data_IF_170600857449
#
_entry.id   IF_170600857449
#
_cell.length_a   1.000
_cell.length_b   1.000
_cell.length_c   1.000
_cell.angle_alpha   90.00
_cell.angle_beta   90.00
_cell.angle_gamma   90.00
#
_symmetry.space_group_name_H-M   'P 1'
#
loop_
_entity.id
_entity.type
_entity.pdbx_description
1 polymer ?
#
# COMPACT_ATOMS: atom_id res chain seq x y z
N UNK A 1 18.05 -51.49 -4.28
CA UNK A 1 16.92 -51.05 -3.27
C UNK A 1 15.59 -52.24 -3.87
N UNK A 2 15.45 -52.89 -3.11
CA UNK A 2 14.31 -54.01 -3.01
C UNK A 2 13.19 -54.00 -1.73
N UNK A 3 13.50 -52.98 -0.85
CA UNK A 3 12.83 -52.89 0.16
C UNK A 3 11.87 -51.98 0.30
N UNK A 4 10.55 -52.27 0.14
CA UNK A 4 9.00 -51.17 -0.10
C UNK A 4 8.96 -50.06 0.92
N UNK A 5 9.60 -50.27 1.84
CA UNK A 5 9.43 -49.09 2.88
C UNK A 5 10.67 -48.06 2.73
N UNK A 6 11.75 -48.45 2.45
CA UNK A 6 12.78 -47.63 1.61
C UNK A 6 12.58 -46.57 0.63
N UNK A 7 11.92 -47.34 -0.26
CA UNK A 7 11.43 -46.42 -1.63
C UNK A 7 10.24 -45.74 -1.06
N UNK A 8 8.96 -46.17 -0.30
CA UNK A 8 8.27 -44.78 0.33
C UNK A 8 8.47 -44.20 1.49
N UNK A 9 9.72 -44.01 1.85
CA UNK A 9 10.35 -43.12 2.56
C UNK A 9 10.58 -42.46 2.19
N UNK A 10 11.41 -42.67 0.76
CA UNK A 10 11.89 -41.69 -0.09
C UNK A 10 11.10 -40.78 -0.54
N UNK A 11 10.10 -41.35 -0.92
CA UNK A 11 8.61 -40.52 -1.63
C UNK A 11 8.56 -39.35 -1.00
N UNK A 12 8.19 -39.92 0.56
CA UNK A 12 7.55 -39.25 1.39
C UNK A 12 8.56 -38.04 1.57
N UNK A 13 9.89 -38.18 1.87
CA UNK A 13 11.02 -36.92 1.96
C UNK A 13 11.04 -36.14 0.79
N UNK A 14 11.16 -36.68 -0.24
CA UNK A 14 10.97 -35.99 -1.59
C UNK A 14 9.19 -35.26 -1.32
N UNK A 15 8.06 -35.67 -1.32
CA UNK A 15 7.10 -35.00 -0.74
C UNK A 15 6.94 -33.47 0.48
N UNK A 16 7.64 -34.07 1.42
CA UNK A 16 8.42 -33.34 1.99
C UNK A 16 9.18 -31.58 2.00
N UNK A 17 10.05 -31.88 1.19
CA UNK A 17 11.07 -31.10 0.30
C UNK A 17 9.81 -30.14 -0.36
N UNK A 18 9.59 -30.70 -1.37
CA UNK A 18 8.56 -29.76 -2.49
C UNK A 18 7.38 -29.14 -1.80
N UNK A 19 6.66 -29.97 -0.30
CA UNK A 19 5.42 -28.84 0.36
C UNK A 19 6.40 -27.70 1.09
N UNK A 20 7.69 -27.87 1.52
CA UNK A 20 8.24 -26.74 2.14
C UNK A 20 8.63 -25.63 1.33
N UNK A 21 9.26 -26.10 0.16
CA UNK A 21 9.09 -24.78 -1.12
C UNK A 21 8.01 -24.23 -1.11
N UNK A 22 6.40 -25.20 -1.71
CA UNK A 22 5.30 -24.05 -1.63
C UNK A 22 4.80 -23.79 -1.01
N UNK A 23 4.94 -24.36 0.32
CA UNK A 23 4.28 -23.41 1.85
C UNK A 23 4.99 -22.08 2.07
N UNK A 24 6.85 -22.31 1.28
CA UNK A 24 7.54 -21.07 2.02
C UNK A 24 6.64 -19.84 0.21
N UNK A 25 6.39 -20.36 -0.81
CA UNK A 25 5.83 -19.78 -1.70
C UNK A 25 4.93 -19.19 -1.91
N UNK A 26 4.01 -19.58 -1.23
CA UNK A 26 2.13 -19.83 -1.13
C UNK A 26 1.92 -18.80 0.21
N UNK A 27 3.05 -18.39 1.19
CA UNK A 27 2.72 -17.93 2.62
C UNK A 27 1.92 -18.46 3.30
N UNK A 28 1.75 -19.34 3.01
CA UNK A 28 1.29 -20.70 4.28
C UNK A 28 2.49 -20.94 5.60
N UNK A 29 2.35 -20.20 6.81
CA UNK A 29 3.16 -20.08 7.43
C UNK A 29 2.77 -21.44 8.82
N UNK A 30 1.57 -21.34 8.68
CA UNK A 30 1.12 -22.87 9.93
C UNK A 30 1.17 -23.95 9.10
N UNK A 31 1.41 -24.13 7.83
CA UNK A 31 1.79 -25.44 7.80
C UNK A 31 3.03 -25.68 6.93
N UNK A 32 3.92 -24.32 7.00
CA UNK A 32 5.53 -24.67 6.92
C UNK A 32 5.58 -25.14 7.88
N UNK A 33 5.13 -24.49 9.03
CA UNK A 33 5.58 -24.70 10.85
C UNK A 33 5.84 -26.41 11.00
N UNK A 34 4.46 -27.01 10.39
CA UNK A 34 3.63 -28.34 11.09
C UNK A 34 5.17 -29.15 9.44
N UNK A 35 5.93 -29.24 8.92
CA UNK A 35 6.60 -29.84 8.62
C UNK A 35 7.58 -30.08 9.21
N UNK A 36 8.02 -29.31 10.22
CA UNK A 36 8.89 -30.21 11.49
C UNK A 36 8.70 -30.57 12.36
N UNK A 37 9.50 -31.49 12.89
CA UNK A 37 9.34 -32.18 14.38
C UNK A 37 8.77 -31.15 15.54
N UNK A 38 7.96 -31.24 16.37
CA UNK A 38 7.96 -30.14 17.54
C UNK A 38 8.94 -29.47 18.04
N UNK A 39 10.37 -30.25 18.11
CA UNK A 39 11.50 -29.66 18.32
C UNK A 39 12.25 -29.38 17.71
N UNK A 40 11.92 -29.17 16.18
CA UNK A 40 12.30 -29.00 14.90
C UNK A 40 13.05 -27.60 14.84
N UNK A 41 14.28 -27.71 14.15
CA UNK A 41 15.22 -26.61 14.19
C UNK A 41 15.37 -25.45 12.47
N UNK A 42 15.17 -24.98 12.20
CA UNK A 42 15.47 -24.08 10.91
C UNK A 42 16.30 -23.01 11.22
N UNK A 43 17.97 -22.84 10.53
CA UNK A 43 19.03 -22.40 10.76
C UNK A 43 19.52 -21.43 9.43
N UNK A 44 19.86 -20.33 9.49
CA UNK A 44 20.23 -19.50 7.93
C UNK A 44 21.37 -18.42 8.65
N UNK A 45 22.65 -19.32 8.53
CA UNK A 45 23.52 -18.92 9.01
C UNK A 45 24.20 -17.28 8.72
N UNK A 46 23.82 -17.72 6.92
CA UNK A 46 24.09 -16.21 6.62
C UNK A 46 23.27 -15.16 6.42
N UNK A 47 21.82 -14.98 7.37
CA UNK A 47 21.19 -14.63 7.32
C UNK A 47 20.88 -13.74 8.71
N UNK A 48 21.49 -14.36 9.69
CA UNK A 48 21.87 -14.73 10.87
C UNK A 48 20.30 -15.27 11.46
N UNK A 49 19.56 -15.60 11.15
CA UNK A 49 18.32 -16.15 11.82
C UNK A 49 18.48 -17.81 12.36
N UNK A 50 17.71 -17.92 13.24
CA UNK A 50 18.06 -19.56 14.13
C UNK A 50 16.52 -19.51 14.65
N UNK A 51 15.59 -21.05 14.36
CA UNK A 51 14.12 -20.74 14.43
C UNK A 51 14.18 -22.05 15.52
N UNK A 52 13.61 -21.96 16.50
CA UNK A 52 13.47 -23.32 17.22
C UNK A 52 12.08 -23.87 17.70
N UNK A 53 11.70 -24.91 16.93
CA UNK A 53 10.33 -25.38 17.11
C UNK A 53 9.47 -24.59 16.43
N UNK A 54 8.19 -24.92 16.28
CA UNK A 54 6.96 -24.68 15.31
C UNK A 54 6.63 -23.42 15.42
N UNK A 55 6.65 -23.16 16.68
CA UNK A 55 6.20 -21.07 17.11
C UNK A 55 6.56 -20.17 16.43
N UNK A 56 7.69 -20.97 16.63
CA UNK A 56 9.61 -19.97 16.35
C UNK A 56 9.51 -19.59 14.98
N UNK A 57 9.31 -20.87 13.95
CA UNK A 57 9.53 -20.93 12.71
C UNK A 57 8.11 -20.21 11.85
N UNK A 58 6.97 -20.10 12.57
CA UNK A 58 5.58 -19.83 12.16
C UNK A 58 5.90 -18.16 12.23
N UNK A 59 6.12 -17.75 13.37
CA UNK A 59 5.90 -16.13 13.82
C UNK A 59 7.52 -15.81 13.00
N UNK A 60 8.55 -16.23 12.91
CA UNK A 60 9.73 -15.93 11.95
C UNK A 60 10.16 -16.13 10.44
N UNK A 61 9.50 -17.21 10.36
CA UNK A 61 9.14 -16.67 8.50
C UNK A 61 7.92 -15.39 8.24
N UNK A 62 7.01 -15.01 8.58
CA UNK A 62 6.29 -14.00 8.87
C UNK A 62 6.98 -12.97 8.58
N UNK A 63 7.86 -12.69 9.62
CA UNK A 63 8.69 -11.02 10.22
C UNK A 63 9.66 -11.05 8.77
N UNK A 64 10.11 -12.23 8.15
CA UNK A 64 11.02 -12.23 6.82
C UNK A 64 10.12 -12.25 5.75
N UNK A 65 8.86 -13.02 5.21
CA UNK A 65 8.02 -12.44 4.59
C UNK A 65 7.90 -11.39 4.16
N UNK A 66 7.23 -10.50 5.36
CA UNK A 66 6.66 -9.13 5.60
C UNK A 66 7.44 -8.32 4.13
N UNK A 67 8.42 -8.53 4.57
CA UNK A 67 10.04 -7.34 4.29
C UNK A 67 10.31 -7.81 2.27
N UNK A 68 9.84 -8.75 1.88
CA UNK A 68 9.94 -9.24 0.57
C UNK A 68 8.65 -8.41 -0.31
N UNK A 69 9.12 -8.08 -1.21
CA UNK A 69 8.33 -6.96 -2.28
C UNK A 69 7.89 -8.50 -3.39
N UNK A 70 8.77 -9.43 -3.98
CA UNK A 70 8.94 -10.43 -4.38
C UNK A 70 9.39 -11.42 -3.78
N UNK A 71 9.67 -12.87 -3.70
CA UNK A 71 10.29 -14.24 -3.53
C UNK A 71 9.98 -14.86 -4.31
N UNK A 72 10.76 -15.64 -4.88
CA UNK A 72 10.89 -16.96 -5.90
C UNK A 72 11.81 -17.96 -5.41
N UNK A 73 11.53 -19.07 -4.90
CA UNK A 73 12.15 -20.48 -4.48
C UNK A 73 12.17 -21.21 -5.93
N UNK A 74 13.14 -21.70 -6.46
CA UNK A 74 13.21 -23.21 -7.17
C UNK A 74 13.91 -23.92 -5.86
N UNK A 75 13.70 -24.77 -5.73
CA UNK A 75 14.39 -26.40 -5.46
C UNK A 75 14.18 -27.42 -6.73
N UNK A 76 15.81 -28.06 -6.32
CA UNK A 76 16.45 -28.78 -6.97
C UNK A 76 16.71 -30.35 -6.03
N UNK A 77 15.99 -31.07 -6.22
CA UNK A 77 16.13 -32.08 -5.20
C UNK A 77 17.87 -32.83 -5.25
N UNK A 78 18.18 -33.28 -3.88
CA UNK A 78 19.67 -33.84 -3.95
C UNK A 78 19.50 -35.41 -3.58
N UNK A 79 20.50 -35.69 -2.80
CA UNK A 79 20.92 -36.76 -2.09
C UNK A 79 20.24 -36.63 -1.04
N UNK A 80 19.37 -38.08 -1.15
CA UNK A 80 18.80 -38.78 0.11
C UNK A 80 19.27 -40.00 0.78
N UNK A 81 19.71 -40.05 1.93
CA UNK A 81 20.24 -41.63 2.68
C UNK A 81 19.10 -41.49 3.85
N UNK A 82 18.81 -42.78 3.64
CA UNK A 82 17.67 -43.05 5.25
C UNK A 82 18.61 -44.19 5.89
N UNK A 83 17.98 -44.09 7.36
CA UNK A 83 18.64 -44.56 8.25
C UNK A 83 17.56 -44.85 9.53
N UNK A 84 16.51 -45.99 9.04
CA UNK A 84 15.41 -46.70 10.07
C UNK A 84 14.69 -45.32 10.04
N UNK A 85 14.44 -44.38 11.07
CA UNK A 85 13.58 -43.58 11.46
C UNK A 85 14.02 -42.17 11.16
N UNK A 86 15.15 -42.56 10.85
CA UNK A 86 16.36 -40.97 10.64
C UNK A 86 16.89 -40.82 8.92
N UNK A 87 16.76 -39.65 8.55
CA UNK A 87 17.49 -39.56 7.38
C UNK A 87 18.48 -38.38 7.54
N UNK A 88 19.40 -37.73 6.35
CA UNK A 88 19.55 -36.88 5.84
C UNK A 88 19.80 -36.71 4.22
N UNK A 89 19.81 -35.39 4.26
CA UNK A 89 19.45 -34.79 2.81
C UNK A 89 20.06 -33.61 2.63
N UNK A 90 19.98 -33.14 0.98
CA UNK A 90 20.28 -32.13 0.66
C UNK A 90 18.86 -31.77 -0.53
N UNK A 91 18.85 -30.24 -0.48
CA UNK A 91 18.17 -29.71 -1.63
C UNK A 91 18.66 -28.57 -2.23
N UNK A 92 18.87 -28.61 -3.13
CA UNK A 92 19.20 -27.57 -4.43
C UNK A 92 18.71 -26.28 -4.01
N UNK A 93 19.03 -24.84 -3.47
CA UNK A 93 18.01 -24.10 -4.06
C UNK A 93 18.54 -22.79 -5.01
N UNK A 94 18.13 -22.33 -6.04
CA UNK A 94 17.91 -20.71 -6.69
C UNK A 94 16.55 -20.45 -6.29
N UNK A 95 17.29 -18.67 -5.69
CA UNK A 95 15.88 -17.74 -5.37
C UNK A 95 16.72 -16.21 -6.16
N UNK A 96 15.71 -15.94 -5.65
CA UNK A 96 15.65 -14.23 -6.51
C UNK A 96 14.43 -13.24 -5.77
N UNK A 97 14.85 -12.55 -5.11
CA UNK A 97 14.40 -11.82 -4.50
C UNK A 97 14.31 -10.56 -4.67
N UNK A 98 13.20 -9.27 -4.21
CA UNK A 98 13.22 -7.81 -3.71
C UNK A 98 12.11 -7.81 -2.36
N UNK A 99 13.04 -6.70 -1.71
CA UNK A 99 12.82 -6.14 -0.60
C UNK A 99 11.82 -4.93 -0.64
N UNK A 100 11.53 -5.16 0.11
CA UNK A 100 10.30 -3.63 -0.42
C UNK A 100 10.87 -2.44 0.08
N UNK A 101 12.71 -2.10 0.81
CA UNK A 101 13.04 -1.46 0.70
C UNK A 101 14.25 -1.22 -0.38
N UNK A 102 13.76 -2.02 -1.68
CA UNK A 102 14.26 -2.06 -2.96
C UNK A 102 15.80 -2.44 -3.34
N UNK A 103 16.25 -3.50 -2.22
CA UNK A 103 17.68 -4.30 -2.11
C UNK A 103 16.84 -5.74 -2.97
N UNK A 104 17.76 -6.26 -3.88
CA UNK A 104 17.78 -7.00 -4.88
C UNK A 104 18.55 -8.31 -4.38
N UNK A 105 18.34 -9.51 -4.18
CA UNK A 105 19.16 -11.10 -4.25
C UNK A 105 19.22 -11.42 -5.29
N UNK A 106 19.66 -12.08 -5.65
CA UNK A 106 20.02 -13.39 -6.55
C UNK A 106 20.68 -14.52 -5.93
N UNK A 107 20.30 -15.61 -5.28
CA UNK A 107 21.15 -16.93 -4.74
C UNK A 107 20.94 -18.14 -5.36
N UNK A 108 22.13 -18.69 -4.98
CA UNK A 108 22.39 -20.38 -5.10
C UNK A 108 22.80 -20.70 -3.72
N UNK A 109 21.86 -21.63 -3.35
CA UNK A 109 22.03 -22.10 -1.86
C UNK A 109 21.62 -24.03 -1.37
N UNK A 110 22.16 -24.38 -0.38
CA UNK A 110 21.96 -26.04 -0.10
C UNK A 110 21.32 -26.03 1.32
N UNK A 111 19.96 -26.57 1.33
CA UNK A 111 19.70 -26.91 2.65
C UNK A 111 20.18 -28.31 2.82
N UNK A 112 20.81 -28.45 4.16
CA UNK A 112 21.04 -29.40 4.88
C UNK A 112 20.34 -30.05 5.72
N UNK A 113 20.02 -31.49 5.52
CA UNK A 113 18.68 -31.40 6.11
C UNK A 113 18.92 -32.69 6.90
N UNK A 114 18.44 -33.08 8.30
CA UNK A 114 18.19 -33.72 9.21
C UNK A 114 16.55 -34.55 9.52
N UNK A 115 16.05 -35.54 9.13
CA UNK A 115 14.56 -35.80 8.80
C UNK A 115 14.43 -36.71 9.94
N UNK A 116 13.73 -36.90 10.70
CA UNK A 116 12.91 -37.97 11.64
C UNK A 116 11.28 -38.30 11.26
N UNK A 117 11.27 -39.84 11.70
CA UNK A 117 9.77 -40.36 11.12
C UNK A 117 9.13 -40.01 12.34
N UNK A 118 8.10 -39.63 12.58
CA UNK A 118 7.32 -39.61 14.21
C UNK A 118 5.68 -40.61 13.78
N UNK A 119 5.89 -41.05 14.59
CA UNK A 119 4.88 -42.06 14.55
C UNK A 119 3.09 -41.55 14.45
N UNK A 120 3.42 -40.55 14.51
CA UNK A 120 1.85 -39.96 14.17
C UNK A 120 1.61 -39.09 13.07
N UNK A 121 2.90 -38.44 12.55
CA UNK A 121 2.82 -37.73 11.50
C UNK A 121 3.48 -37.77 10.48
N UNK A 122 4.58 -38.99 10.16
CA UNK A 122 5.05 -39.45 9.48
C UNK A 122 6.64 -38.30 9.18
N UNK A 123 7.10 -38.73 8.04
CA UNK A 123 8.59 -38.11 7.82
C UNK A 123 8.36 -36.50 8.22
N UNK A 124 9.32 -35.70 9.16
CA UNK A 124 9.33 -34.47 9.27
C UNK A 124 11.05 -33.61 9.43
N UNK A 125 10.91 -32.93 9.31
CA UNK A 125 11.99 -31.80 9.24
C UNK A 125 12.70 -31.59 10.66
N UNK A 126 13.45 -32.57 11.50
CA UNK A 126 14.13 -32.05 12.88
C UNK A 126 15.16 -31.15 13.08
N UNK A 127 16.03 -30.87 11.78
CA UNK A 127 17.24 -29.68 11.42
C UNK A 127 17.19 -29.44 10.09
N UNK A 128 16.68 -28.03 9.11
CA UNK A 128 17.35 -27.45 8.09
C UNK A 128 18.40 -26.30 8.20
N UNK A 129 19.09 -26.85 8.20
CA UNK A 129 20.74 -25.69 7.58
C UNK A 129 20.78 -25.16 6.24
N UNK A 130 20.53 -23.69 5.99
CA UNK A 130 20.70 -23.02 5.09
C UNK A 130 22.14 -22.40 4.62
N UNK A 131 22.51 -22.93 3.79
CA UNK A 131 24.11 -22.33 3.38
C UNK A 131 24.22 -21.52 2.18
N UNK A 132 24.06 -20.59 1.91
CA UNK A 132 24.36 -19.68 0.67
C UNK A 132 25.69 -19.58 0.02
N UNK A 133 25.72 -20.42 -1.12
CA UNK A 133 26.94 -20.73 -1.77
C UNK A 133 27.47 -19.76 -2.77
N UNK A 134 26.23 -18.92 -3.71
CA UNK A 134 26.55 -17.72 -4.10
C UNK A 134 25.38 -16.56 -3.81
N UNK A 135 25.84 -15.34 -3.88
CA UNK A 135 25.06 -14.23 -3.56
C UNK A 135 25.24 -13.13 -4.88
N UNK A 136 24.32 -13.13 -4.99
CA UNK A 136 24.05 -11.60 -6.48
C UNK A 136 23.35 -10.28 -5.70
N UNK A 137 23.84 -9.05 -5.15
CA UNK A 137 22.85 -8.32 -4.86
C UNK A 137 22.15 -7.12 -5.42
N UNK A 138 23.42 -7.13 -7.27
CA UNK A 138 22.92 -6.61 -8.28
C UNK A 138 21.25 -6.54 -7.93
N UNK A 139 20.63 -4.93 -8.57
CA UNK A 139 19.77 -5.23 -8.56
C UNK A 139 18.84 -5.49 -9.66
N UNK A 140 18.27 -6.21 -9.45
CA UNK A 140 17.46 -7.15 -10.63
C UNK A 140 16.58 -6.32 -11.29
N UNK A 141 16.80 -6.82 -13.28
CA UNK A 141 16.21 -5.61 -13.92
C UNK A 141 14.69 -5.84 -13.88
N UNK A 142 14.32 -6.92 -13.93
CA UNK A 142 13.12 -7.56 -13.85
C UNK A 142 12.20 -7.21 -12.61
N UNK A 143 10.74 -7.46 -12.88
CA UNK A 143 9.84 -7.19 -11.47
C UNK A 143 8.50 -8.26 -11.64
N UNK A 144 7.85 -8.01 -10.38
CA UNK A 144 6.86 -9.59 -10.49
C UNK A 144 5.95 -8.74 -11.56
N UNK A 145 5.31 -9.54 -12.25
CA UNK A 145 3.96 -8.93 -12.53
C UNK A 145 3.35 -8.48 -12.32
N UNK A 146 2.63 -7.14 -13.19
CA UNK A 146 1.78 -5.77 -12.32
C UNK A 146 2.65 -5.39 -11.17
N UNK A 147 4.01 -5.90 -11.07
CA UNK A 147 5.14 -4.22 -10.03
C UNK A 147 5.39 -3.49 -10.98
N UNK A 148 4.81 -2.99 -12.33
CA UNK A 148 5.32 -1.98 -12.80
C UNK A 148 5.45 -0.94 -11.38
N UNK A 149 6.22 -0.58 -10.75
CA UNK A 149 6.86 0.26 -10.31
C UNK A 149 7.55 0.38 -9.38
N UNK A 150 8.87 0.74 -9.62
CA UNK A 150 10.25 0.88 -8.30
C UNK A 150 9.85 2.66 -8.23
N UNK A 151 10.84 2.63 -7.59
CA UNK A 151 10.46 4.04 -6.49
C UNK A 151 9.36 5.04 -6.92
N UNK A 152 7.81 5.79 -6.64
CA UNK A 152 6.96 6.19 -6.96
C UNK A 152 7.96 7.39 -6.61
N UNK A 153 8.04 8.12 -7.54
CA UNK A 153 7.94 9.57 -7.19
C UNK A 153 7.11 10.48 -7.19
N UNK A 154 6.18 10.15 -5.97
CA UNK A 154 5.19 10.91 -5.82
C UNK A 154 5.25 12.62 -6.31
N UNK A 155 6.63 13.14 -5.99
CA UNK A 155 6.35 14.76 -6.16
C UNK A 155 6.07 15.14 -7.91
N UNK A 156 6.59 13.93 -8.78
CA UNK A 156 6.65 14.05 -10.18
C UNK A 156 5.46 14.03 -10.95
N UNK A 157 5.32 14.87 -11.73
CA UNK A 157 3.83 14.49 -12.46
C UNK A 157 3.67 13.35 -13.04
N UNK A 158 2.49 13.23 -13.75
CA UNK A 158 2.82 11.81 -14.34
C UNK A 158 2.18 12.51 -16.10
N UNK A 159 2.74 11.30 -17.04
CA UNK A 159 2.50 11.48 -18.52
C UNK A 159 0.98 11.75 -19.01
N UNK A 160 0.88 12.09 -20.08
CA UNK A 160 -0.22 12.71 -20.42
C UNK A 160 -1.62 11.88 -20.48
N UNK A 161 -1.08 10.68 -21.30
CA UNK A 161 -2.01 10.01 -21.56
C UNK A 161 -2.50 8.71 -20.17
N UNK A 162 -1.60 8.86 -19.29
CA UNK A 162 -1.65 8.53 -17.97
C UNK A 162 -3.11 9.36 -17.02
N UNK A 163 -3.00 10.69 -17.18
CA UNK A 163 -3.98 11.85 -16.85
C UNK A 163 -5.48 11.57 -17.76
N UNK A 164 -4.81 11.09 -19.18
CA UNK A 164 -6.47 10.98 -20.07
C UNK A 164 -6.87 9.74 -19.56
N UNK A 165 -6.07 8.75 -19.17
CA UNK A 165 -6.54 7.33 -18.87
C UNK A 165 -7.55 7.56 -17.68
N UNK A 166 -6.74 8.18 -16.12
CA UNK A 166 -7.41 8.40 -15.50
C UNK A 166 -9.23 9.42 -15.23
N UNK A 167 -9.11 10.44 -16.37
CA UNK A 167 -9.75 11.50 -16.55
C UNK A 167 -11.02 10.56 -17.51
N UNK A 168 -10.77 9.25 -18.12
CA UNK A 168 -12.02 8.87 -18.61
C UNK A 168 -12.51 7.48 -17.59
N UNK A 169 -11.43 7.32 -16.37
CA UNK A 169 -12.02 6.67 -15.66
C UNK A 169 -12.74 7.02 -14.71
N UNK A 170 -12.33 7.77 -14.08
CA UNK A 170 -13.49 9.03 -13.31
C UNK A 170 -14.57 9.33 -14.07
N UNK A 171 -14.71 9.80 -14.92
CA UNK A 171 -16.26 9.78 -15.98
C UNK A 171 -16.69 8.48 -16.14
N UNK A 172 -16.31 7.43 -16.42
CA UNK A 172 -17.12 6.13 -16.24
C UNK A 172 -17.53 5.79 -15.26
N UNK A 173 -16.96 6.21 -13.69
CA UNK A 173 -17.40 5.90 -12.75
C UNK A 173 -18.24 7.03 -11.95
N UNK A 174 -18.97 7.80 -13.01
CA UNK A 174 -19.97 8.60 -12.76
C UNK A 174 -19.23 10.31 -12.34
N UNK A 175 -18.09 10.63 -12.33
CA UNK A 175 -18.01 11.92 -11.46
C UNK A 175 -17.71 12.57 -12.98
N UNK A 176 -17.94 13.85 -12.63
CA UNK A 176 -17.51 15.41 -13.68
C UNK A 176 -16.20 15.08 -13.80
N UNK A 177 -15.18 15.15 -14.63
CA UNK A 177 -13.69 15.10 -14.35
C UNK A 177 -13.54 16.23 -15.87
N UNK A 178 -12.46 17.19 -15.76
CA UNK A 178 -11.79 18.07 -16.76
C UNK A 178 -10.59 17.87 -16.87
N UNK A 179 -9.31 17.58 -17.78
CA UNK A 179 -8.42 18.24 -17.36
C UNK A 179 -7.49 19.43 -17.71
N UNK A 180 -7.42 20.33 -16.90
CA UNK A 180 -7.00 21.56 -16.99
C UNK A 180 -5.48 21.88 -17.14
N UNK A 181 -4.63 22.99 -17.84
CA UNK A 181 -3.49 22.98 -18.23
C UNK A 181 -2.87 23.73 -16.62
N UNK A 182 -3.07 24.62 -15.60
CA UNK A 182 -2.93 25.19 -14.93
C UNK A 182 -3.56 25.19 -13.49
N UNK A 183 -3.30 25.67 -12.65
CA UNK A 183 -3.74 26.49 -11.50
C UNK A 183 -4.93 27.41 -11.49
N UNK A 184 -4.39 28.60 -12.78
CA UNK A 184 -5.35 29.57 -13.43
C UNK A 184 -6.34 29.16 -13.46
N UNK A 185 -6.32 27.70 -14.94
CA UNK A 185 -7.41 27.34 -14.85
C UNK A 185 -8.31 26.78 -14.03
N UNK A 186 -7.83 26.07 -12.81
CA UNK A 186 -8.50 25.20 -12.10
C UNK A 186 -8.97 27.12 -11.31
N UNK A 187 -8.85 27.42 -10.68
CA UNK A 187 -9.23 28.98 -9.99
C UNK A 187 -10.56 29.52 -11.15
N UNK A 188 -10.32 29.68 -12.43
CA UNK A 188 -11.13 30.29 -13.23
C UNK A 188 -12.55 29.18 -13.53
N UNK A 189 -12.22 27.78 -13.38
CA UNK A 189 -13.39 26.88 -13.41
C UNK A 189 -13.96 26.33 -12.16
N UNK A 190 -13.15 26.71 -10.91
CA UNK A 190 -13.89 26.93 -9.57
C UNK A 190 -14.87 27.90 -9.58
N UNK A 191 -14.70 29.00 -10.19
CA UNK A 191 -15.48 30.56 -9.88
C UNK A 191 -16.48 30.06 -11.22
N UNK A 192 -16.42 29.55 -11.62
CA UNK A 192 -17.83 29.00 -12.74
C UNK A 192 -18.63 28.15 -12.53
N UNK A 193 -18.32 26.65 -11.44
CA UNK A 193 -19.01 26.55 -10.73
C UNK A 193 -19.84 26.02 -9.54
N UNK A 194 -19.00 27.76 -8.63
CA UNK A 194 -19.25 27.50 -7.52
C UNK A 194 -20.59 28.89 -7.95
N UNK A 195 -21.85 28.58 -7.11
CA UNK A 195 -22.83 29.83 -7.35
C UNK A 195 -22.23 30.71 -6.09
N UNK A 196 -22.40 32.57 -6.33
CA UNK A 196 -22.07 33.20 -5.96
C UNK A 196 -23.37 33.44 -4.62
N UNK A 197 -22.56 33.54 -3.46
CA UNK A 197 -23.44 33.32 -2.02
C UNK A 197 -23.93 32.16 -1.83
N UNK A 198 -23.43 31.20 -2.39
CA UNK A 198 -23.33 29.63 -1.77
C UNK A 198 -22.42 29.53 -0.59
N UNK A 199 -22.64 28.89 0.53
CA UNK A 199 -21.64 28.39 1.33
C UNK A 199 -20.75 27.26 1.13
N UNK A 200 -19.28 28.06 1.49
CA UNK A 200 -18.56 27.43 0.69
C UNK A 200 -17.37 26.83 1.67
N UNK A 201 -17.34 25.03 2.05
CA UNK A 201 -15.89 24.37 2.71
C UNK A 201 -15.42 24.71 2.14
N UNK A 202 -14.06 25.10 2.74
CA UNK A 202 -12.54 24.76 1.96
C UNK A 202 -11.51 23.80 2.53
N UNK A 203 -11.88 22.28 2.27
CA UNK A 203 -10.54 21.55 2.92
C UNK A 203 -9.36 22.03 3.51
N UNK A 204 -8.79 21.55 4.93
CA UNK A 204 -6.94 21.73 4.70
C UNK A 204 -6.19 20.98 3.70
N UNK A 205 -6.07 22.43 2.88
CA UNK A 205 -5.51 21.45 1.82
C UNK A 205 -4.00 22.79 1.08
N UNK A 206 -2.92 21.96 1.25
CA UNK A 206 -2.14 22.35 0.41
C UNK A 206 -2.09 22.74 -0.89
N UNK A 207 -2.75 21.66 -1.95
CA UNK A 207 -3.02 22.35 -2.95
C UNK A 207 -3.85 23.44 -3.47
N UNK A 208 -4.74 23.19 -2.14
CA UNK A 208 -6.18 24.49 -2.85
C UNK A 208 -4.86 25.85 -2.22
N UNK A 209 -4.10 25.94 -1.16
CA UNK A 209 -3.26 26.78 -1.38
C UNK A 209 -2.71 27.45 -2.12
N UNK A 210 -1.83 26.43 -2.54
CA UNK A 210 -0.91 26.79 -3.62
C UNK A 210 -1.48 27.30 -5.09
N UNK A 211 -2.65 26.65 -5.39
CA UNK A 211 -3.39 27.19 -6.65
C UNK A 211 -3.85 28.45 -6.30
N UNK A 212 -4.12 28.81 -5.01
CA UNK A 212 -4.87 30.49 -5.01
C UNK A 212 -6.35 29.98 -4.87
N UNK A 213 -6.42 28.88 -5.27
CA UNK A 213 -8.25 28.79 -4.83
C UNK A 213 -9.03 28.76 -3.66
N UNK A 214 -7.52 28.68 -2.44
CA UNK A 214 -8.35 29.01 -0.82
C UNK A 214 -8.05 30.42 -1.09
N UNK A 215 -7.64 31.33 -1.74
CA UNK A 215 -7.65 32.93 -1.26
C UNK A 215 -8.76 33.86 -2.09
N UNK A 216 -9.26 32.69 -3.40
CA UNK A 216 -9.94 33.31 -4.02
C UNK A 216 -11.86 33.37 -3.04
N UNK A 217 -11.95 32.06 -2.48
CA UNK A 217 -12.87 31.82 -1.68
C UNK A 217 -13.27 32.17 -0.27
N UNK A 218 -12.05 32.49 0.31
CA UNK A 218 -11.95 33.15 1.88
C UNK A 218 -11.90 34.38 1.62
N UNK A 219 -11.03 35.26 0.46
CA UNK A 219 -10.98 36.52 0.49
C UNK A 219 -11.87 37.64 -0.11
N UNK A 220 -12.40 36.64 -1.41
CA UNK A 220 -13.21 37.40 -2.18
C UNK A 220 -14.69 38.19 -2.33
N UNK A 221 -14.79 37.64 -0.84
CA UNK A 221 -15.94 38.44 -0.73
C UNK A 221 -17.62 37.65 -1.85
N UNK A 222 -17.19 36.81 -2.36
CA UNK A 222 -18.44 36.28 -3.32
C UNK A 222 -19.67 35.22 -2.51
N UNK A 223 -18.55 34.73 -1.73
CA UNK A 223 -19.20 33.42 -1.27
C UNK A 223 -18.89 33.59 0.27
N UNK A 224 -20.16 32.70 1.09
CA UNK A 224 -20.33 32.09 2.11
C UNK A 224 -18.91 31.85 2.80
N UNK A 225 -18.08 31.90 2.75
CA UNK A 225 -16.73 31.17 3.43
C UNK A 225 -17.02 30.66 4.36
N UNK A 226 -16.90 29.33 4.65
CA UNK A 226 -17.51 28.04 5.86
C UNK A 226 -16.12 28.43 6.96
N UNK A 227 -14.87 28.19 6.40
CA UNK A 227 -13.45 27.96 7.27
C UNK A 227 -13.78 28.98 8.02
N UNK A 228 -13.54 30.45 7.68
CA UNK A 228 -12.97 31.72 8.30
C UNK A 228 -13.89 31.71 9.58
N UNK A 229 -14.90 31.78 9.29
CA UNK A 229 -16.03 31.47 10.10
C UNK A 229 -15.77 30.44 11.57
N UNK A 230 -15.44 29.66 11.04
CA UNK A 230 -15.85 28.68 12.42
C UNK A 230 -14.15 28.50 12.77
N UNK A 231 -13.40 28.61 12.20
CA UNK A 231 -12.07 29.10 12.85
C UNK A 231 -12.53 30.26 13.73
N UNK A 232 -12.99 31.06 13.92
CA UNK A 232 -13.64 32.30 14.23
C UNK A 232 -14.53 32.20 15.75
N UNK A 233 -15.24 30.88 15.80
CA UNK A 233 -16.49 30.47 16.59
C UNK A 233 -15.96 29.55 18.07
N UNK A 234 -16.22 29.50 19.01
CA UNK A 234 -15.30 29.18 19.89
C UNK A 234 -16.03 27.84 19.98
N UNK A 235 -15.10 26.86 20.08
CA UNK A 235 -15.02 24.98 19.77
C UNK A 235 -15.61 24.60 21.17
N UNK A 236 -15.43 25.08 22.69
CA UNK A 236 -16.40 24.76 24.13
C UNK A 236 -17.42 24.89 23.79
N UNK A 237 -18.31 25.98 23.15
CA UNK A 237 -19.73 26.25 23.32
C UNK A 237 -20.42 26.29 21.61
N UNK A 238 -19.85 26.25 20.72
CA UNK A 238 -20.34 25.99 19.37
C UNK A 238 -20.08 24.76 18.32
N UNK A 239 -19.39 23.95 18.99
CA UNK A 239 -18.95 22.59 18.67
C UNK A 239 -19.69 22.22 17.67
N UNK A 240 -21.31 21.78 18.02
CA UNK A 240 -22.21 20.93 17.03
C UNK A 240 -22.79 22.09 15.96
N UNK A 241 -22.67 23.26 16.27
CA UNK A 241 -22.86 24.45 15.33
C UNK A 241 -21.57 23.81 13.65
N UNK A 242 -20.13 23.81 14.22
CA UNK A 242 -18.84 23.97 13.57
C UNK A 242 -18.93 22.48 12.94
N UNK A 243 -19.63 21.22 13.40
CA UNK A 243 -19.94 20.22 12.47
C UNK A 243 -20.71 20.01 11.99
N UNK A 244 -22.20 21.47 11.90
CA UNK A 244 -23.07 21.41 11.27
C UNK A 244 -22.37 22.05 9.69
N UNK A 245 -21.95 23.31 10.29
CA UNK A 245 -21.60 23.97 8.78
C UNK A 245 -20.33 23.24 8.40
N UNK A 246 -19.43 22.40 8.67
CA UNK A 246 -18.32 21.61 7.92
C UNK A 246 -18.96 20.31 7.47
N UNK A 247 -20.04 19.95 8.08
CA UNK A 247 -20.53 18.34 7.79
C UNK A 247 -21.21 18.89 6.30
N UNK A 248 -22.12 19.58 5.97
CA UNK A 248 -23.01 19.71 4.75
C UNK A 248 -23.30 21.36 4.37
N UNK A 249 -22.09 21.99 3.71
CA UNK A 249 -22.09 22.82 2.92
C UNK A 249 -22.84 23.01 2.11
N UNK A 250 -23.38 23.88 1.11
CA UNK A 250 -23.32 23.91 0.21
C UNK A 250 -22.52 23.14 -1.45
N UNK A 251 -21.28 23.62 -1.41
CA UNK A 251 -20.82 23.35 -2.13
C UNK A 251 -19.26 23.10 -0.90
N UNK A 252 -18.63 21.98 -1.24
CA UNK A 252 -17.15 21.62 -1.12
C UNK A 252 -16.32 21.51 -2.12
N UNK A 253 -14.99 22.30 -1.89
CA UNK A 253 -13.96 22.61 -2.48
C UNK A 253 -12.64 22.27 -2.06
N UNK A 254 -12.41 20.67 -2.28
CA UNK A 254 -10.97 20.20 -1.62
C UNK A 254 -10.25 19.67 -2.73
N UNK A 255 -8.92 19.11 -1.74
CA UNK A 255 -8.44 18.02 -3.08
C UNK A 255 -8.22 16.95 -2.17
N UNK A 256 -7.62 15.59 -2.79
CA UNK A 256 -7.28 14.06 -2.40
C UNK A 256 -6.43 14.09 -2.10
N UNK A 257 -5.30 13.00 -1.52
CA UNK A 257 -4.27 12.56 -1.43
C UNK A 257 -3.61 11.62 -2.15
N UNK A 258 -5.06 10.97 -3.43
CA UNK A 258 -4.65 10.00 -4.80
C UNK A 258 -5.73 9.96 -5.33
N UNK A 259 -5.21 9.73 -6.40
CA UNK A 259 -6.43 9.08 -7.53
C UNK A 259 -5.95 8.25 -8.20
N UNK A 260 -6.62 7.11 -8.00
CA UNK A 260 -5.94 5.93 -9.25
C UNK A 260 -6.54 5.74 -10.48
N UNK A 261 -5.55 5.16 -11.45
CA UNK A 261 -5.92 5.06 -12.80
C UNK A 261 -7.31 4.64 -13.39
N UNK A 262 -7.73 3.73 -12.31
CA UNK A 262 -9.32 3.24 -12.03
C UNK A 262 -10.68 4.37 -12.03
N UNK A 263 -10.28 5.66 -11.39
CA UNK A 263 -11.12 6.42 -11.23
C UNK A 263 -11.39 6.88 -9.87
N UNK A 264 -10.69 5.76 -8.64
CA UNK A 264 -11.27 5.92 -7.36
C UNK A 264 -10.12 7.32 -6.40
N UNK A 265 -11.03 7.86 -5.67
CA UNK A 265 -10.75 9.36 -4.74
C UNK A 265 -10.14 9.01 -3.94
N UNK A 266 -8.84 8.93 -2.91
CA UNK A 266 -8.48 8.59 -1.76
C UNK A 266 -8.11 9.96 -0.40
N UNK A 267 -8.92 9.93 0.09
CA UNK A 267 -8.70 11.30 1.25
C UNK A 267 -8.57 10.31 2.47
N UNK A 268 -7.33 11.21 3.08
CA UNK A 268 -7.02 11.23 4.59
C UNK A 268 -7.07 11.99 5.56
N UNK A 269 -7.68 11.88 6.74
CA UNK A 269 -7.76 12.60 7.59
C UNK A 269 -7.63 12.52 8.71
N UNK A 270 -6.91 13.69 9.85
CA UNK A 270 -6.65 12.93 11.16
C UNK A 270 -8.01 13.62 12.33
N UNK A 271 -8.44 14.26 11.94
CA UNK A 271 -9.88 14.44 12.57
C UNK A 271 -11.21 14.33 11.69
N UNK A 272 -11.03 13.57 10.66
CA UNK A 272 -12.24 13.21 10.09
C UNK A 272 -13.27 14.76 9.51
N UNK A 273 -12.89 15.61 9.79
CA UNK A 273 -14.11 16.81 9.99
C UNK A 273 -14.73 16.73 8.52
N UNK A 274 -13.66 16.80 7.41
CA UNK A 274 -13.69 17.31 5.88
C UNK A 274 -14.47 15.94 5.42
N UNK A 275 -14.42 14.58 6.04
CA UNK A 275 -15.13 13.56 5.50
C UNK A 275 -16.94 14.10 5.02
N UNK A 276 -17.18 13.85 5.82
CA UNK A 276 -18.74 14.27 5.62
C UNK A 276 -18.97 14.97 4.32
N UNK A 277 -18.56 16.27 4.46
CA UNK A 277 -18.62 17.07 3.03
C UNK A 277 -18.28 16.09 1.51
N UNK A 278 -17.26 15.89 1.92
CA UNK A 278 -16.74 14.65 0.44
C UNK A 278 -17.58 13.50 0.37
N UNK A 279 -17.88 12.82 1.42
CA UNK A 279 -18.26 11.62 1.29
C UNK A 279 -20.04 11.69 0.46
N UNK A 280 -20.93 12.58 1.07
CA UNK A 280 -22.80 12.89 0.75
C UNK A 280 -22.74 13.87 1.36
N UNK A 281 -22.42 14.72 2.30
CA UNK A 281 -22.86 16.14 3.11
C UNK A 281 -22.92 17.17 2.14
N UNK A 282 -21.96 17.97 1.16
CA UNK A 282 -22.16 19.13 0.36
C UNK A 282 -23.12 18.41 -0.97
N UNK A 283 -23.69 19.71 -0.99
CA UNK A 283 -24.68 19.46 -2.72
C UNK A 283 -24.10 19.45 -3.80
N UNK A 284 -22.99 20.05 -3.55
CA UNK A 284 -21.56 19.79 -4.75
C UNK A 284 -20.35 19.72 -4.03
N UNK A 285 -19.66 19.05 -4.77
CA UNK A 285 -18.14 18.53 -4.24
C UNK A 285 -17.31 18.55 -5.43
N UNK A 286 -16.27 19.65 -5.34
CA UNK A 286 -15.63 19.87 -6.53
C UNK A 286 -13.71 19.82 -5.57
N UNK A 287 -12.67 18.75 -6.35
CA UNK A 287 -11.78 18.01 -6.24
C UNK A 287 -10.43 18.53 -6.86
N UNK A 288 -10.18 20.07 -6.62
CA UNK A 288 -8.39 20.48 -6.97
C UNK A 288 -7.37 19.25 -7.17
N UNK A 289 -6.76 18.59 -8.24
CA UNK A 289 -6.37 17.54 -8.24
C UNK A 289 -4.53 17.92 -8.89
N UNK A 290 -3.42 17.93 -8.35
CA UNK A 290 -1.89 18.26 -9.16
C UNK A 290 -1.98 16.35 -10.35
N UNK A 291 -0.78 16.76 -11.39
CA UNK A 291 -0.45 15.34 -11.88
C UNK A 291 -0.02 14.22 -11.15
N UNK A 292 0.69 14.41 -9.99
CA UNK A 292 1.40 13.29 -9.22
C UNK A 292 0.77 12.84 -8.13
N UNK A 293 -0.48 13.43 -7.99
CA UNK A 293 -1.27 12.53 -7.18
C UNK A 293 -2.22 11.56 -7.97
N UNK A 294 -1.76 10.84 -9.55
CA UNK A 294 -2.43 9.85 -10.19
C UNK A 294 -1.38 8.85 -9.80
N UNK A 295 -1.67 7.66 -9.72
CA UNK A 295 -1.31 6.71 -9.49
C UNK A 295 -2.10 5.23 -9.74
N UNK A 296 -1.28 4.05 -10.28
CA UNK A 296 -2.37 2.86 -10.86
C UNK A 296 -3.34 2.35 -10.32
N UNK A 297 -3.20 2.32 -8.59
CA UNK A 297 -4.31 1.59 -8.07
C UNK A 297 -4.17 2.09 -6.83
N UNK A 298 -5.01 1.51 -5.54
CA UNK A 298 -5.53 1.81 -4.68
C UNK A 298 -4.01 1.17 -3.59
N UNK A 299 -3.45 0.09 -3.73
CA UNK A 299 -2.15 -0.08 -2.67
C UNK A 299 -1.07 0.87 -3.26
N UNK A 300 -1.12 1.31 -4.29
CA UNK A 300 -0.23 2.82 -4.13
C UNK A 300 -0.72 3.96 -4.00
N UNK A 301 -1.98 4.38 -3.72
CA UNK A 301 -2.75 5.17 -3.62
C UNK A 301 -2.66 5.39 -1.74
N UNK A 302 -2.74 3.95 -0.78
CA UNK A 302 -2.50 4.10 0.17
C UNK A 302 -0.80 4.23 0.47
N UNK A 303 -0.09 3.93 -0.10
CA UNK A 303 1.64 4.13 -0.01
C UNK A 303 1.64 5.52 -0.23
N UNK A 304 1.40 6.35 -1.53
CA UNK A 304 1.63 7.20 -1.38
C UNK A 304 0.85 8.29 -0.33
N UNK A 305 0.16 7.89 0.80
CA UNK A 305 -1.10 8.69 2.13
C UNK A 305 -0.05 8.31 2.85
N UNK A 306 0.85 7.19 3.17
CA UNK A 306 1.94 7.04 4.27
C UNK A 306 3.08 7.40 4.16
N UNK A 307 3.71 7.14 2.68
CA UNK A 307 5.35 7.68 2.40
C UNK A 307 5.21 8.67 1.84
N UNK A 308 4.66 9.52 1.36
CA UNK A 308 4.70 10.77 0.93
C UNK A 308 3.66 11.99 1.59
N UNK A 309 2.29 11.72 1.69
CA UNK A 309 1.38 12.88 2.04
C UNK A 309 0.97 13.15 3.98
N UNK A 310 1.71 11.93 4.44
CA UNK A 310 1.79 12.16 5.89
C UNK A 310 2.96 12.64 6.17
N UNK A 311 4.28 12.14 5.35
CA UNK A 311 4.62 13.33 6.53
C UNK A 311 5.21 15.21 5.97
N UNK A 312 4.78 15.15 4.81
CA UNK A 312 4.73 16.27 4.48
C UNK A 312 3.73 17.18 5.55
N UNK A 313 2.44 16.92 5.10
CA UNK A 313 1.30 16.92 6.16
C UNK A 313 1.73 17.38 7.71
N UNK A 314 2.59 16.57 8.12
CA UNK A 314 3.03 16.22 9.43
C UNK A 314 4.05 17.59 10.22
N UNK A 315 5.19 18.13 8.82
CA UNK A 315 5.80 19.12 9.23
C UNK A 315 4.91 20.56 8.74
N UNK A 316 3.57 20.38 8.07
CA UNK A 316 2.94 21.58 8.16
C UNK A 316 1.99 21.99 9.07
N UNK A 317 1.29 20.45 9.62
CA UNK A 317 0.89 20.29 11.08
C UNK A 317 1.23 20.79 12.38
N UNK A 318 2.58 20.65 12.31
CA UNK A 318 3.51 20.92 13.31
C UNK A 318 3.82 22.28 13.44
N UNK A 319 4.19 22.72 11.90
CA UNK A 319 4.54 24.27 11.67
C UNK A 319 3.06 24.95 12.24
N UNK A 320 2.05 25.11 11.71
CA UNK A 320 0.72 25.62 11.23
C UNK A 320 -0.08 25.71 12.86
N UNK A 321 -0.32 24.08 13.53
CA UNK A 321 -0.82 23.81 15.20
C UNK A 321 -0.15 23.65 15.71
N UNK A 322 1.30 23.13 16.19
CA UNK A 322 2.25 23.16 16.65
C UNK A 322 1.63 21.89 17.59
N UNK A 323 1.15 20.70 16.28
CA UNK A 323 0.57 19.35 16.62
C UNK A 323 0.89 18.14 15.44
N UNK A 324 1.34 17.28 15.69
CA UNK A 324 1.75 16.12 14.25
C UNK A 324 0.40 15.68 13.78
N UNK A 325 0.33 15.30 12.43
CA UNK A 325 -0.58 14.67 12.28
C UNK A 325 -0.88 13.26 11.99
N UNK A 326 -1.74 13.08 11.37
CA UNK A 326 -2.11 11.06 11.66
C UNK A 326 -3.13 11.18 10.51
N UNK A 327 -3.20 9.72 10.25
CA UNK A 327 -4.18 9.29 9.26
C UNK A 327 -5.11 8.12 10.16
N UNK A 328 -5.99 9.16 10.64
CA UNK A 328 -6.69 8.24 11.54
C UNK A 328 -7.88 8.08 11.21
N UNK A 329 -8.35 8.44 9.84
CA UNK A 329 -9.26 8.10 8.99
C UNK A 329 -9.15 8.01 7.74
N UNK A 330 -9.83 7.24 7.03
CA UNK A 330 -9.87 7.16 5.43
C UNK A 330 -10.95 7.27 4.91
N UNK A 331 -11.05 8.03 3.48
CA UNK A 331 -12.59 7.99 2.67
C UNK A 331 -11.88 7.42 1.40
N UNK A 332 -12.63 6.16 0.84
CA UNK A 332 -12.41 5.99 -0.62
C UNK A 332 -13.67 6.24 -1.69
N UNK A 333 -13.44 7.11 -2.65
CA UNK A 333 -14.73 7.34 -3.52
C UNK A 333 -14.10 6.49 -4.79
N UNK A 334 -15.58 5.55 -4.97
CA UNK A 334 -15.06 4.47 -6.36
C UNK A 334 -16.14 5.24 -7.11
N UNK A 335 -17.00 6.02 -7.16
CA UNK A 335 -18.22 6.34 -8.08
C UNK A 335 -18.74 7.40 -7.72
N UNK A 336 -19.13 8.29 -8.12
CA UNK A 336 -20.43 9.48 -8.11
C UNK A 336 -21.62 8.58 -8.55
N UNK A 337 -22.72 8.16 -7.48
CA UNK A 337 -24.00 7.71 -8.19
C UNK A 337 -24.90 9.39 -8.28
N UNK A 338 -24.57 10.51 -8.06
CA UNK A 338 -25.61 11.41 -8.48
C UNK A 338 -24.64 12.14 -9.37
N UNK A 339 -25.25 12.47 -10.65
CA UNK A 339 -24.51 13.36 -11.77
C UNK A 339 -24.29 14.20 -11.16
N UNK A 340 -23.21 14.98 -11.31
CA UNK A 340 -23.20 16.82 -11.33
C UNK A 340 -22.54 17.48 -10.23
N UNK A 341 -22.83 16.25 -9.04
CA UNK A 341 -22.51 16.22 -7.73
C UNK A 341 -21.00 16.51 -7.19
N UNK A 342 -20.39 15.47 -7.67
CA UNK A 342 -18.69 15.26 -8.10
C UNK A 342 -18.04 15.68 -9.32
N UNK A 343 -17.36 16.70 -9.27
CA UNK A 343 -16.36 17.53 -10.02
C UNK A 343 -14.80 17.08 -9.51
N UNK A 344 -14.06 16.45 -10.49
CA UNK A 344 -12.23 16.19 -10.39
C UNK A 344 -11.92 17.46 -11.58
N UNK A 345 -11.25 18.49 -10.71
CA UNK A 345 -10.56 19.25 -11.89
C UNK A 345 -8.75 18.32 -11.87
N UNK A 346 -8.67 17.91 -12.65
CA UNK A 346 -7.38 17.57 -12.99
C UNK A 346 -6.56 18.58 -13.38
N UNK A 347 -5.15 18.99 -12.62
CA UNK A 347 -4.27 19.68 -13.65
C UNK A 347 -3.19 19.06 -14.42
N UNK A 348 -2.60 19.07 -15.11
CA UNK A 348 -1.20 18.70 -16.05
C UNK A 348 -0.20 19.23 -14.86
N UNK A 349 -0.12 20.02 -14.01
CA UNK A 349 1.38 20.25 -13.39
C UNK A 349 0.86 19.66 -12.15
N UNK A 350 1.85 19.39 -11.21
CA UNK A 350 2.28 18.99 -9.68
C UNK A 350 1.57 20.53 -9.19
N UNK A 351 1.01 19.98 -7.99
CA UNK A 351 0.49 21.14 -7.07
C UNK A 351 -0.06 20.52 -5.83
N UNK A 352 0.89 20.69 -4.67
CA UNK A 352 0.60 20.14 -3.33
C UNK A 352 1.35 18.89 -3.10
N UNK A 353 0.57 18.32 -2.39
CA UNK A 353 1.29 17.17 -2.08
C UNK A 353 -0.43 16.40 -1.35
#
# INVERSE_FOLDING_TARGET
MNDFQEIADRVEIEALRGEFTDTVMMRDRARLAALFTPDGVLRMPNVPVEFVGREEIRTGGERLQSQWDFFVQNSHPGTVRIDGDTATGRTYMQEIMRLRDGRSGQNYAVYHDVYRRTPEEGWRFAERVYEVRYLDTTPLAGSAPGAEDGAHDFAAPVSGERLERTVAALRAGGFGAELLPDAAAARARVRELVPEGASVFTGASETLRLSGVTEDIEAGGRYEAVRPRVLAMDRATESDRIRRMTAAPDVLVASVAAVTETGSLVIASGSGSQLPASAGGAARAIWVVGAQKVVPDLATALRRVEEHALPLENERALAAYGRPSAVNRLLVLNAEPRPGRGTVLLLREAVGF
#
